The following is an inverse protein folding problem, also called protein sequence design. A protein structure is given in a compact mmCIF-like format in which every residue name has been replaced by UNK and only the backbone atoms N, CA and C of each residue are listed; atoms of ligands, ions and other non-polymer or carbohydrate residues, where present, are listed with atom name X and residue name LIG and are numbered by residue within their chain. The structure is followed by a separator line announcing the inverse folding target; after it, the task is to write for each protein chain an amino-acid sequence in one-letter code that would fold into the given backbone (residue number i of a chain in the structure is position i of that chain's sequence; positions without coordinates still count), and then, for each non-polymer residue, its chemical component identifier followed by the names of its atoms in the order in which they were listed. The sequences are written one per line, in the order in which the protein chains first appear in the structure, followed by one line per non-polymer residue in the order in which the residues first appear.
data_IF_306443090486
#
_entry.id   IF_306443090486
#
_cell.length_a   1.000
_cell.length_b   1.000
_cell.length_c   1.000
_cell.angle_alpha   90.00
_cell.angle_beta   90.00
_cell.angle_gamma   90.00
#
_symmetry.space_group_name_H-M   'P 1'
#
loop_
_entity.id
_entity.type
_entity.pdbx_description
1 polymer ?
#
# COMPACT_ATOMS: atom_id res chain seq x y z
N UNK A 1 -5.82 -22.95 -5.68
CA UNK A 1 -6.74 -22.25 -5.17
C UNK A 1 -6.33 -20.87 -4.52
N UNK A 2 -6.59 -19.89 -5.25
CA UNK A 2 -6.14 -18.51 -5.07
C UNK A 2 -6.63 -17.76 -3.67
N UNK A 3 -6.13 -17.58 -2.54
CA UNK A 3 -6.57 -17.01 -1.67
C UNK A 3 -6.63 -15.34 -2.12
N UNK A 4 -8.12 -15.18 -1.29
CA UNK A 4 -7.95 -13.25 -1.67
C UNK A 4 -8.16 -12.68 -0.58
N UNK A 5 -6.94 -11.97 -0.05
CA UNK A 5 -6.83 -11.05 1.43
C UNK A 5 -7.23 -9.53 1.20
N UNK A 6 -8.45 -9.74 2.03
CA UNK A 6 -8.46 -7.72 1.95
C UNK A 6 -7.22 -7.02 2.71
N UNK A 7 -6.50 -6.02 2.65
CA UNK A 7 -5.78 -5.14 3.16
C UNK A 7 -6.89 -3.96 3.28
N UNK A 8 -6.77 -3.21 4.44
CA UNK A 8 -8.26 -2.53 4.96
C UNK A 8 -7.62 -1.48 5.87
N UNK A 9 -7.70 -0.22 5.74
CA UNK A 9 -7.27 0.67 6.81
C UNK A 9 -6.84 2.00 6.57
N UNK A 10 -6.24 2.67 7.05
CA UNK A 10 -5.66 3.82 6.96
C UNK A 10 -4.32 4.36 7.34
N UNK A 11 -3.77 5.29 6.36
CA UNK A 11 -2.51 6.34 6.68
C UNK A 11 -2.83 7.57 6.63
N UNK A 12 -1.89 8.14 7.53
CA UNK A 12 -1.68 9.47 8.06
C UNK A 12 -0.13 9.89 7.05
N UNK A 13 -0.37 10.89 5.61
CA UNK A 13 0.35 11.90 5.41
C UNK A 13 0.74 12.92 5.57
N UNK A 14 2.51 13.50 5.39
CA UNK A 14 2.13 14.69 5.62
C UNK A 14 3.41 14.93 4.13
N UNK A 15 3.07 16.04 3.58
CA UNK A 15 3.93 16.39 2.23
C UNK A 15 4.28 17.72 2.16
N UNK A 16 4.76 18.20 2.58
CA UNK A 16 5.05 19.46 2.58
C UNK A 16 4.94 20.63 1.00
N UNK A 17 5.04 19.50 -0.29
CA UNK A 17 5.03 20.20 -1.32
C UNK A 17 3.23 20.23 -2.04
N UNK A 18 2.42 18.78 -1.18
CA UNK A 18 1.18 19.23 -1.41
C UNK A 18 0.66 18.35 -3.04
N UNK A 19 1.94 17.60 -2.88
CA UNK A 19 1.83 17.32 -4.55
C UNK A 19 1.99 15.51 -4.47
N UNK A 20 0.85 15.11 -3.31
CA UNK A 20 0.93 13.47 -3.35
C UNK A 20 0.21 12.97 -4.59
N UNK A 21 0.70 11.81 -5.30
CA UNK A 21 0.21 11.03 -6.45
C UNK A 21 -0.67 10.02 -6.22
N UNK A 22 -0.16 9.48 -5.81
CA UNK A 22 -0.62 8.03 -5.51
C UNK A 22 -0.18 7.12 -4.26
N UNK A 23 -1.16 6.46 -3.87
CA UNK A 23 -0.54 5.10 -2.14
C UNK A 23 -0.52 3.92 -3.28
N UNK A 24 0.59 3.63 -2.62
CA UNK A 24 0.97 1.95 -3.12
C UNK A 24 1.15 1.27 -2.31
N UNK A 25 0.73 -0.10 -2.61
CA UNK A 25 0.66 -1.18 -1.72
C UNK A 25 1.28 -2.43 -2.36
N UNK A 26 2.43 -3.02 -1.89
CA UNK A 26 3.09 -4.05 -1.71
C UNK A 26 2.83 -4.85 -1.13
N UNK A 27 2.69 -6.39 -1.99
CA UNK A 27 2.63 -8.12 -1.15
C UNK A 27 3.64 -8.70 -1.08
N UNK A 28 4.64 -9.38 -0.87
CA UNK A 28 5.56 -10.18 -0.63
C UNK A 28 5.23 -11.33 -0.23
N UNK A 29 5.07 -12.29 -1.27
CA UNK A 29 4.83 -13.85 -0.80
C UNK A 29 5.96 -14.46 -0.52
N UNK A 30 6.22 -15.59 0.23
CA UNK A 30 7.05 -16.33 0.50
C UNK A 30 8.09 -17.07 -0.38
N UNK A 31 7.49 -16.96 -1.76
CA UNK A 31 8.27 -17.23 -2.65
C UNK A 31 8.93 -16.34 -3.69
N UNK A 32 9.24 -15.62 -3.06
CA UNK A 32 9.98 -14.11 -3.55
C UNK A 32 8.62 -13.58 -4.47
N UNK A 33 7.97 -13.80 -4.94
CA UNK A 33 6.74 -12.79 -6.01
C UNK A 33 6.34 -11.49 -5.32
N UNK A 34 6.06 -10.67 -5.83
CA UNK A 34 5.42 -9.45 -5.27
C UNK A 34 4.36 -8.62 -6.12
N UNK A 35 3.31 -8.76 -5.73
CA UNK A 35 2.39 -8.18 -5.97
C UNK A 35 2.41 -6.37 -5.81
N UNK A 36 1.70 -5.45 -6.86
CA UNK A 36 2.00 -4.25 -6.39
C UNK A 36 0.53 -3.53 -7.12
N UNK A 37 -0.39 -2.83 -5.89
CA UNK A 37 -1.65 -1.89 -6.20
C UNK A 37 -1.82 -0.95 -5.93
N UNK A 38 -1.99 -0.06 -7.14
CA UNK A 38 -1.63 1.63 -7.03
C UNK A 38 -3.11 1.69 -6.87
N UNK A 39 -3.54 2.91 -5.81
CA UNK A 39 -4.52 2.95 -5.33
C UNK A 39 -4.13 4.85 -5.91
N UNK A 40 -4.95 5.53 -6.55
CA UNK A 40 -5.07 6.99 -7.15
C UNK A 40 -5.66 7.82 -6.17
N UNK A 41 -4.79 8.08 -5.15
CA UNK A 41 -5.13 9.17 -4.21
C UNK A 41 -4.44 10.30 -4.47
N UNK A 42 -4.89 11.22 -5.25
CA UNK A 42 -4.22 12.60 -5.57
C UNK A 42 -4.69 13.53 -4.63
N UNK A 43 -3.56 14.03 -3.68
CA UNK A 43 -4.18 15.07 -3.33
C UNK A 43 -3.66 16.47 -3.35
N UNK A 44 -3.87 16.71 -4.47
CA UNK A 44 -3.04 18.45 -5.17
C UNK A 44 -3.47 19.47 -3.80
N UNK A 45 -2.72 20.38 -3.51
CA UNK A 45 -2.56 20.98 -2.42
C UNK A 45 -2.99 21.03 -1.18
N UNK A 46 -2.93 19.90 -0.87
CA UNK A 46 -2.98 18.67 0.78
C UNK A 46 -1.71 18.61 1.11
N UNK A 47 -0.98 19.51 1.96
CA UNK A 47 -0.27 19.01 3.24
C UNK A 47 0.06 18.11 3.52
N UNK A 48 -0.85 17.26 4.08
CA UNK A 48 -1.21 16.72 5.47
C UNK A 48 -2.72 16.24 5.09
N UNK A 49 -3.03 14.64 5.57
CA UNK A 49 -4.44 14.08 5.76
C UNK A 49 -4.31 12.65 6.20
N UNK A 50 -5.53 11.73 5.64
CA UNK A 50 -5.46 10.20 6.28
C UNK A 50 -6.29 9.88 4.82
N UNK A 51 -5.28 9.31 4.56
CA UNK A 51 -5.45 8.20 3.46
C UNK A 51 -6.20 7.17 3.77
N UNK A 52 -7.75 6.50 3.19
CA UNK A 52 -8.33 5.38 3.57
C UNK A 52 -7.91 4.03 2.16
N UNK A 53 -7.71 3.26 2.89
CA UNK A 53 -6.79 2.33 1.91
C UNK A 53 -7.93 0.96 2.16
N UNK A 54 -8.15 0.69 0.76
CA UNK A 54 -9.35 -0.66 0.63
C UNK A 54 -8.53 -1.12 -0.52
N UNK A 55 -8.00 -2.82 -0.55
CA UNK A 55 -7.22 -3.14 -1.64
C UNK A 55 -7.32 -4.93 -1.77
N UNK A 56 -8.15 -5.53 -2.63
CA UNK A 56 -7.49 -7.10 -2.77
C UNK A 56 -6.28 -7.33 -3.16
N UNK A 57 -5.40 -8.21 -2.41
CA UNK A 57 -4.40 -8.92 -3.05
C UNK A 57 -5.16 -10.58 -3.47
N UNK A 58 -4.38 -10.82 -4.69
CA UNK A 58 -4.61 -12.47 -4.98
C UNK A 58 -3.36 -12.95 -4.55
N UNK A 59 -3.52 -14.08 -3.67
CA UNK A 59 -2.79 -15.09 -3.62
C UNK A 59 -2.42 -16.92 -3.94
N UNK A 60 -1.12 -17.10 -4.47
CA UNK A 60 -1.51 -18.38 -4.82
C UNK A 60 -0.21 -19.16 -4.15
N UNK A 61 -0.08 -18.52 -3.10
CA UNK A 61 1.36 -19.22 -2.27
C UNK A 61 1.14 -19.49 -1.18
N UNK A 62 0.79 -20.56 -0.16
CA UNK A 62 0.65 -20.56 1.21
C UNK A 62 1.81 -19.85 2.29
N UNK A 63 1.69 -19.43 3.12
CA UNK A 63 2.56 -18.97 3.74
C UNK A 63 2.66 -17.86 4.93
N UNK A 64 3.53 -16.67 5.28
CA UNK A 64 3.59 -15.44 5.89
C UNK A 64 4.24 -14.61 4.48
N UNK A 65 3.00 -13.70 4.05
CA UNK A 65 2.92 -12.95 3.65
C UNK A 65 3.30 -11.52 4.01
N UNK A 66 4.35 -10.49 3.68
CA UNK A 66 4.86 -8.86 4.18
C UNK A 66 4.25 -7.94 3.19
N UNK A 67 3.51 -7.17 3.60
CA UNK A 67 2.97 -6.04 2.85
C UNK A 67 3.66 -4.93 3.37
N UNK A 68 3.75 -3.86 2.46
CA UNK A 68 4.36 -2.17 2.69
C UNK A 68 2.96 -1.48 2.33
N UNK A 69 2.49 -0.14 2.52
CA UNK A 69 1.80 0.57 2.08
C UNK A 69 2.66 2.29 2.10
N UNK A 70 2.40 2.83 0.96
CA UNK A 70 3.51 4.15 0.95
C UNK A 70 2.74 5.16 0.11
N UNK A 71 2.33 6.17 0.55
CA UNK A 71 1.91 7.54 0.24
C UNK A 71 3.04 8.33 -0.74
N UNK A 72 3.39 8.09 -2.02
CA UNK A 72 4.37 8.64 -2.95
C UNK A 72 3.88 9.99 -3.54
N UNK A 73 4.55 10.94 -3.58
CA UNK A 73 4.33 12.35 -4.35
C UNK A 73 4.53 12.22 -5.75
N UNK A 74 4.65 13.53 -6.15
CA UNK A 74 4.79 13.70 -7.70
C UNK A 74 6.36 13.54 -8.14
N UNK A 75 7.11 13.84 -6.98
CA UNK A 75 8.40 13.43 -7.42
C UNK A 75 9.19 11.80 -6.57
N UNK A 76 8.65 11.45 -6.58
CA UNK A 76 8.60 9.85 -6.15
C UNK A 76 9.16 10.10 -4.64
N UNK A 77 8.78 11.29 -3.69
CA UNK A 77 8.98 11.21 -2.45
C UNK A 77 8.29 10.23 -1.46
N UNK A 78 8.65 9.33 -0.54
CA UNK A 78 7.40 8.44 0.19
C UNK A 78 7.14 9.29 1.78
N UNK A 79 6.04 9.74 1.86
CA UNK A 79 5.78 10.37 3.03
C UNK A 79 5.95 9.60 4.41
N UNK A 80 4.86 8.62 3.90
CA UNK A 80 5.06 7.23 5.02
C UNK A 80 5.11 6.35 4.75
N UNK A 81 5.15 5.19 5.41
CA UNK A 81 5.56 3.73 5.38
C UNK A 81 4.69 2.85 6.12
N UNK A 82 3.45 2.02 5.92
CA UNK A 82 2.97 1.01 7.28
C UNK A 82 3.57 -0.42 6.56
N UNK A 83 4.07 -1.03 7.45
CA UNK A 83 4.50 -2.44 7.32
C UNK A 83 3.17 -3.69 8.14
N UNK A 84 2.76 -4.27 7.90
CA UNK A 84 2.64 -5.77 8.51
C UNK A 84 2.72 -6.96 7.68
N UNK A 85 2.52 -8.09 8.48
CA UNK A 85 2.89 -9.38 7.81
C UNK A 85 1.60 -10.12 8.57
N UNK A 86 0.82 -10.92 7.90
CA UNK A 86 -0.35 -12.10 7.42
C UNK A 86 -0.17 -13.36 7.16
N UNK A 87 -0.51 -14.43 7.52
CA UNK A 87 -0.48 -15.66 7.12
C UNK A 87 -1.80 -16.26 5.99
N UNK A 88 -1.25 -16.56 5.44
CA UNK A 88 -1.97 -17.24 3.43
C UNK A 88 -1.82 -18.59 4.24
N UNK A 89 -3.72 -19.40 4.38
CA UNK A 89 -3.29 -21.03 4.52
C UNK A 89 -3.63 -21.30 3.53
#
# INVERSE_FOLDING_TARGET
MNEVVSIIGTIAFSDESGDVLKTEIKAYSPDGSTETIVLNTPSNGLKGGIISISAQVMFDVKGITTFEIQVIDQKGFRSNKLTGTFNVY
#
